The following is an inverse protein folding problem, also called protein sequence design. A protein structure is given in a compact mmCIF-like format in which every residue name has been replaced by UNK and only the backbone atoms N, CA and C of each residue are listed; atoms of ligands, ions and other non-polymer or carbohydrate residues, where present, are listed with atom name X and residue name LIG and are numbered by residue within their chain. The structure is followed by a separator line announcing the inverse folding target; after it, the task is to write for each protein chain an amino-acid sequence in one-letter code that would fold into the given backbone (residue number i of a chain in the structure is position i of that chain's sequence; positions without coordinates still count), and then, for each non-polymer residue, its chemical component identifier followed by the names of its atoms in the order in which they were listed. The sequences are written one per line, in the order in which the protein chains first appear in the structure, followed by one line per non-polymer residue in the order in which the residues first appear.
data_IF_700295538795
#
_entry.id   IF_700295538795
#
_cell.length_a   1.000
_cell.length_b   1.000
_cell.length_c   1.000
_cell.angle_alpha   90.00
_cell.angle_beta   90.00
_cell.angle_gamma   90.00
#
_symmetry.space_group_name_H-M   'P 1'
#
loop_
_entity.id
_entity.type
_entity.pdbx_description
1 polymer ?
#
# COMPACT_ATOMS: atom_id res chain seq x y z
N UNK A 1 32.05 7.32 1.00
CA UNK A 1 31.65 7.53 -0.25
C UNK A 1 29.89 7.06 -0.27
N UNK A 2 29.03 7.95 0.51
CA UNK A 2 28.21 6.81 0.65
C UNK A 2 27.61 6.80 -0.82
N UNK A 3 27.04 5.50 -1.27
CA UNK A 3 26.81 4.61 -1.91
C UNK A 3 25.77 5.60 -2.49
N UNK A 4 24.74 5.78 -3.82
CA UNK A 4 23.84 6.63 -4.05
C UNK A 4 22.76 5.64 -3.72
N UNK A 5 22.64 3.94 -4.14
CA UNK A 5 21.96 3.19 -3.90
C UNK A 5 21.53 2.87 -2.47
N UNK A 6 22.32 3.11 -1.20
CA UNK A 6 21.87 3.24 0.19
C UNK A 6 21.35 4.21 0.41
N UNK A 7 21.74 5.78 -0.25
CA UNK A 7 20.92 6.97 -0.13
C UNK A 7 19.66 7.05 -0.83
N UNK A 8 19.26 6.08 -1.86
CA UNK A 8 17.76 5.76 -2.52
C UNK A 8 16.89 4.90 -1.26
N UNK A 9 17.67 3.48 -0.95
CA UNK A 9 17.23 3.03 -0.35
C UNK A 9 16.45 3.76 1.36
N UNK A 10 17.20 4.28 2.11
CA UNK A 10 16.76 5.18 3.02
C UNK A 10 15.57 6.16 2.50
N UNK A 11 16.07 6.76 1.48
CA UNK A 11 14.97 7.84 1.25
C UNK A 11 13.39 6.44 0.93
N UNK A 12 13.30 5.21 0.43
CA UNK A 12 12.19 4.32 0.62
C UNK A 12 12.28 3.81 1.70
N UNK A 13 13.20 3.87 2.90
CA UNK A 13 12.54 3.42 4.23
C UNK A 13 11.84 4.56 5.07
N UNK A 14 12.31 5.69 4.81
CA UNK A 14 11.51 7.16 5.50
C UNK A 14 10.43 7.29 4.69
N UNK A 15 10.06 6.97 3.64
CA UNK A 15 8.74 6.97 3.46
C UNK A 15 7.86 6.01 3.72
N UNK A 16 7.99 5.14 3.88
CA UNK A 16 6.96 3.99 4.53
C UNK A 16 7.36 4.45 5.95
N UNK A 17 8.30 4.71 7.13
CA UNK A 17 8.12 5.05 8.18
C UNK A 17 7.26 6.10 8.51
N UNK A 18 7.33 7.52 7.30
CA UNK A 18 5.92 8.07 7.29
C UNK A 18 4.77 7.73 6.94
N UNK A 19 4.42 6.89 6.43
CA UNK A 19 3.21 6.08 6.10
C UNK A 19 2.77 5.80 7.31
N UNK A 20 3.72 4.92 8.07
CA UNK A 20 3.14 3.71 9.25
C UNK A 20 2.90 4.70 10.53
N UNK A 21 3.61 6.30 10.41
CA UNK A 21 3.28 7.13 11.02
C UNK A 21 2.21 7.38 11.16
N UNK A 22 1.59 7.84 9.91
CA UNK A 22 0.24 8.14 9.17
C UNK A 22 -0.73 7.36 9.84
N UNK A 23 -0.52 6.09 9.56
CA UNK A 23 -1.91 5.19 9.80
C UNK A 23 -1.57 5.18 11.36
N UNK A 24 -0.99 4.39 12.34
CA UNK A 24 -0.80 4.74 13.49
C UNK A 24 -1.76 5.89 13.82
N UNK A 25 -1.48 6.96 14.03
CA UNK A 25 -2.35 8.04 14.13
C UNK A 25 -3.30 8.11 13.99
N UNK A 26 -3.97 7.95 13.13
CA UNK A 26 -5.02 7.66 12.34
C UNK A 26 -5.43 6.21 13.53
N UNK A 27 -5.28 5.21 13.51
CA UNK A 27 -5.55 4.64 14.71
C UNK A 27 -5.76 4.84 16.06
N UNK A 28 -4.55 5.94 16.41
CA UNK A 28 -5.16 5.94 17.77
C UNK A 28 -5.67 7.00 18.03
N UNK A 29 -5.79 7.71 17.03
CA UNK A 29 -7.16 9.05 17.11
C UNK A 29 -8.67 8.19 16.90
N UNK A 30 -8.82 7.06 16.41
CA UNK A 30 -10.24 7.01 15.88
C UNK A 30 -10.47 5.61 16.03
N UNK A 31 -9.38 4.73 15.54
CA UNK A 31 -9.98 3.14 16.03
C UNK A 31 -9.89 2.85 17.36
N UNK A 32 -8.76 3.52 18.11
CA UNK A 32 -8.63 3.02 19.41
C UNK A 32 -10.40 3.68 20.57
N UNK A 33 -10.41 4.98 19.84
CA UNK A 33 -11.04 5.52 20.77
C UNK A 33 -12.81 4.66 20.88
N UNK A 34 -13.02 4.63 19.24
CA UNK A 34 -14.06 4.44 19.39
C UNK A 34 -14.26 2.63 19.73
N UNK A 35 -13.19 1.54 19.44
CA UNK A 35 -13.39 0.52 20.01
C UNK A 35 -13.46 0.26 21.54
N UNK A 36 -13.15 1.69 22.38
CA UNK A 36 -12.84 1.69 23.74
C UNK A 36 -14.31 1.86 24.43
N UNK A 37 -14.83 2.85 23.72
CA UNK A 37 -15.80 3.29 24.02
C UNK A 37 -16.94 2.45 23.44
N UNK A 38 -16.95 1.88 22.27
CA UNK A 38 -17.91 1.29 21.70
C UNK A 38 -18.29 -0.07 23.24
N UNK A 39 -17.09 -1.05 23.03
CA UNK A 39 -17.08 -2.18 24.18
C UNK A 39 -17.56 -2.37 25.26
N UNK A 40 -16.55 -0.50 25.92
CA UNK A 40 -17.09 -0.50 27.77
C UNK A 40 -18.40 0.45 27.26
N UNK A 41 -18.86 0.95 26.94
CA UNK A 41 -20.54 1.37 26.42
C UNK A 41 -21.72 -0.23 26.55
N UNK A 42 -21.27 -0.76 25.52
CA UNK A 42 -21.90 -1.80 25.05
C UNK A 42 -21.93 -3.44 26.28
N UNK A 43 -21.09 -3.26 26.84
CA UNK A 43 -20.46 -4.37 28.29
C UNK A 43 -21.55 -3.64 29.51
N UNK A 44 -20.98 -2.02 29.65
CA UNK A 44 -22.12 -1.48 30.82
C UNK A 44 -23.20 -1.52 30.54
N UNK A 45 -23.91 -0.91 29.43
CA UNK A 45 -25.52 -1.61 28.95
C UNK A 45 -26.08 -2.71 29.08
N UNK A 46 -24.93 -3.95 28.33
CA UNK A 46 -26.01 -4.90 28.65
C UNK A 46 -25.79 -5.80 30.72
N UNK A 47 -24.79 -5.42 31.17
CA UNK A 47 -24.53 -5.29 32.34
C UNK A 47 -25.68 -4.77 33.66
N UNK A 48 -25.79 -3.60 33.30
CA UNK A 48 -26.64 -2.56 33.89
C UNK A 48 -27.95 -3.02 33.29
N UNK A 49 -28.79 -3.68 32.70
CA UNK A 49 -29.58 -4.68 32.51
C UNK A 49 -30.07 -5.22 32.82
N UNK A 50 -28.76 -6.59 33.25
CA UNK A 50 -28.58 -7.78 33.99
C UNK A 50 -28.48 -8.13 35.37
N UNK A 51 -27.43 -7.31 35.96
CA UNK A 51 -27.10 -7.12 37.19
C UNK A 51 -27.49 -6.05 38.67
N UNK A 52 -28.29 -5.34 37.92
CA UNK A 52 -29.11 -4.17 38.62
C UNK A 52 -28.34 -2.90 39.10
N UNK A 53 -28.50 -2.40 37.92
CA UNK A 53 -28.02 -0.53 37.97
C UNK A 53 -26.96 0.09 37.92
N UNK A 54 -26.45 1.05 38.74
CA UNK A 54 -25.25 1.74 38.16
C UNK A 54 -24.02 0.40 38.48
N UNK A 55 -23.52 -0.10 40.05
CA UNK A 55 -22.41 -1.07 40.28
C UNK A 55 -22.27 -1.67 38.79
N UNK A 56 -23.54 -2.67 38.62
CA UNK A 56 -23.33 -3.54 37.37
C UNK A 56 -22.76 -3.07 35.81
N UNK A 57 -23.32 -1.71 35.90
CA UNK A 57 -22.94 -0.98 34.51
C UNK A 57 -21.17 -0.60 35.18
N UNK A 58 -20.66 -0.42 36.21
CA UNK A 58 -19.22 0.18 36.32
C UNK A 58 -18.47 -1.63 36.13
N UNK A 59 -18.93 -2.79 36.67
CA UNK A 59 -18.22 -3.64 36.64
C UNK A 59 -18.42 -4.30 34.66
N UNK A 60 -19.31 -4.22 34.38
CA UNK A 60 -19.68 -4.10 32.44
C UNK A 60 -18.64 -3.20 31.89
N UNK A 61 -18.25 -2.02 32.32
CA UNK A 61 -17.70 -1.33 31.26
C UNK A 61 -16.35 -1.56 31.47
N UNK A 62 -15.73 -1.95 33.04
CA UNK A 62 -14.58 -2.59 32.70
C UNK A 62 -14.12 -3.92 32.16
N UNK A 63 -15.12 -4.91 32.47
CA UNK A 63 -15.31 -5.91 31.00
C UNK A 63 -14.84 -5.30 29.52
N UNK A 64 -15.72 -4.62 29.10
CA UNK A 64 -15.57 -3.96 27.80
C UNK A 64 -14.19 -2.93 27.65
N UNK A 65 -13.59 -2.78 28.39
CA UNK A 65 -11.86 -2.21 28.84
C UNK A 65 -11.05 -3.47 27.79
N UNK A 66 -11.30 -4.61 28.93
CA UNK A 66 -10.17 -5.77 28.45
C UNK A 66 -10.85 -6.37 27.36
N UNK A 67 -11.88 -6.18 26.81
CA UNK A 67 -12.35 -6.21 25.61
C UNK A 67 -11.38 -5.93 24.36
N UNK A 68 -11.85 -4.51 24.55
CA UNK A 68 -11.09 -3.37 23.75
C UNK A 68 -9.74 -3.81 23.63
N UNK A 69 -9.10 -3.62 24.60
CA UNK A 69 -7.94 -4.38 24.58
C UNK A 69 -7.07 -5.35 23.87
N UNK A 70 -7.92 -6.39 24.24
CA UNK A 70 -8.28 -7.75 23.59
C UNK A 70 -8.09 -7.54 21.60
N UNK A 71 -8.96 -6.83 21.49
CA UNK A 71 -9.55 -6.74 20.36
C UNK A 71 -8.39 -5.28 19.27
N UNK A 72 -8.05 -4.55 20.16
CA UNK A 72 -6.60 -3.78 19.63
C UNK A 72 -5.40 -4.21 19.42
N UNK A 73 -4.90 -5.26 20.42
CA UNK A 73 -4.04 -6.60 20.12
C UNK A 73 -4.06 -7.27 19.34
N UNK A 74 -5.34 -7.50 18.61
CA UNK A 74 -5.24 -8.52 17.24
C UNK A 74 -5.22 -7.10 16.60
N UNK A 75 -5.72 -6.47 16.38
CA UNK A 75 -5.79 -5.44 15.20
C UNK A 75 -4.00 -5.10 14.71
N UNK A 76 -3.51 -4.62 16.13
CA UNK A 76 -2.04 -3.86 16.03
C UNK A 76 -1.03 -4.78 15.80
N UNK A 77 -1.36 -6.17 15.95
CA UNK A 77 -0.90 -7.73 15.55
C UNK A 77 -0.68 -7.97 14.11
N UNK A 78 -2.26 -7.66 13.86
CA UNK A 78 -1.99 -7.90 12.24
C UNK A 78 -1.61 -6.56 11.12
N UNK A 79 -1.66 -5.38 11.51
CA UNK A 79 -1.41 -4.25 11.04
C UNK A 79 -0.15 -3.93 11.12
N UNK A 80 0.86 -4.08 12.22
CA UNK A 80 2.45 -3.37 12.05
C UNK A 80 2.76 -4.31 11.31
N UNK A 81 3.36 -5.54 11.27
CA UNK A 81 4.23 -6.48 10.67
C UNK A 81 4.16 -5.85 8.67
N UNK A 82 2.74 -5.35 8.47
CA UNK A 82 2.61 -5.03 7.02
C UNK A 82 2.52 -3.62 6.44
N UNK A 83 3.05 -3.05 7.75
CA UNK A 83 3.83 -1.80 7.84
C UNK A 83 5.65 -1.68 8.12
N UNK A 84 6.27 -2.86 8.04
CA UNK A 84 7.52 -2.53 8.48
C UNK A 84 8.59 -1.92 7.90
N UNK A 85 9.02 -0.59 7.91
CA UNK A 85 9.69 0.30 6.57
C UNK A 85 11.21 -0.44 6.69
N UNK A 86 11.64 -1.71 7.41
CA UNK A 86 12.74 -2.45 7.21
C UNK A 86 12.17 -3.38 6.16
N UNK A 87 10.79 -4.27 6.19
CA UNK A 87 10.37 -5.07 5.50
C UNK A 87 9.93 -4.51 3.73
N UNK A 88 9.83 -3.58 3.93
CA UNK A 88 9.28 -2.77 2.39
C UNK A 88 11.01 -2.33 1.94
N UNK A 89 12.00 -2.17 2.44
CA UNK A 89 13.71 -1.19 2.18
C UNK A 89 13.69 -2.29 1.48
N UNK A 90 13.94 -3.43 2.00
CA UNK A 90 14.63 -4.60 1.76
C UNK A 90 13.83 -5.34 0.15
N UNK A 91 12.62 -5.39 0.31
CA UNK A 91 11.61 -5.97 -0.80
C UNK A 91 12.42 -4.82 -1.91
N UNK A 92 11.91 -3.89 -1.64
CA UNK A 92 12.41 -2.47 -3.02
C UNK A 92 13.72 -2.89 -3.22
N UNK A 93 15.13 -2.94 -2.24
CA UNK A 93 16.05 -3.65 -2.45
C UNK A 93 15.92 -5.01 -3.34
N UNK A 94 15.41 -6.34 -3.36
CA UNK A 94 15.30 -7.20 -3.75
C UNK A 94 14.77 -6.60 -5.14
N UNK A 95 14.21 -6.27 -4.90
CA UNK A 95 13.61 -6.14 -6.60
C UNK A 95 14.27 -5.67 -7.41
N UNK A 96 15.13 -4.56 -7.04
CA UNK A 96 15.68 -3.61 -8.52
C UNK A 96 17.04 -4.84 -8.05
N UNK A 97 17.51 -5.04 -7.46
CA UNK A 97 18.93 -6.04 -7.25
C UNK A 97 18.55 -7.35 -8.37
N UNK A 98 17.48 -8.04 -8.12
CA UNK A 98 16.95 -9.25 -9.11
C UNK A 98 17.07 -8.76 -10.74
N UNK A 99 16.42 -7.34 -10.76
CA UNK A 99 16.23 -6.83 -12.06
C UNK A 99 17.55 -6.16 -12.82
N UNK A 100 18.43 -5.55 -12.06
CA UNK A 100 19.60 -5.00 -11.99
C UNK A 100 20.76 -5.91 -11.38
N UNK A 101 21.81 -6.57 -12.31
CA UNK A 101 22.66 -7.53 -11.74
C UNK A 101 23.73 -6.88 -11.36
N UNK A 102 24.12 -5.65 -11.82
CA UNK A 102 25.52 -4.91 -12.26
C UNK A 102 25.18 -3.58 -10.88
N UNK A 103 26.16 -3.54 -10.79
CA UNK A 103 26.34 -2.33 -9.25
C UNK A 103 26.44 -0.89 -9.85
N UNK A 104 27.27 -0.50 -11.23
CA UNK A 104 27.03 0.60 -11.49
C UNK A 104 25.96 0.98 -12.41
N UNK A 105 25.00 -0.23 -12.54
CA UNK A 105 23.38 0.27 -13.38
C UNK A 105 22.46 0.79 -11.93
N UNK A 106 22.52 -0.43 -10.97
CA UNK A 106 22.10 0.06 -9.72
C UNK A 106 22.14 1.43 -9.18
N UNK A 107 23.63 2.17 -9.64
CA UNK A 107 23.70 3.06 -9.19
C UNK A 107 23.42 4.46 -10.10
N UNK A 108 23.35 3.95 -11.18
CA UNK A 108 22.25 4.91 -11.98
C UNK A 108 21.04 4.99 -12.01
N UNK A 109 20.36 3.63 -11.26
CA UNK A 109 19.17 3.49 -11.14
C UNK A 109 18.61 4.51 -10.01
N UNK A 110 19.39 4.43 -8.87
CA UNK A 110 19.09 5.54 -7.67
C UNK A 110 19.19 6.85 -8.12
N UNK A 111 20.77 7.20 -8.99
CA UNK A 111 20.09 8.81 -8.90
C UNK A 111 19.41 8.90 -9.87
N UNK A 112 18.78 8.43 -10.54
CA UNK A 112 17.80 8.91 -11.55
C UNK A 112 16.27 8.95 -10.55
N UNK A 113 16.38 7.74 -9.86
CA UNK A 113 15.12 7.56 -8.60
C UNK A 113 15.42 8.98 -8.17
N UNK A 114 15.99 8.98 -7.36
CA UNK A 114 16.29 10.09 -6.78
C UNK A 114 16.30 11.68 -7.45
N UNK A 115 16.28 11.86 -8.82
CA UNK A 115 16.37 12.73 -9.49
C UNK A 115 14.68 13.11 -9.27
N UNK A 116 13.82 12.21 -9.86
CA UNK A 116 12.85 12.36 -10.57
C UNK A 116 11.84 12.63 -9.24
N UNK A 117 12.09 12.02 -7.86
CA UNK A 117 11.22 11.96 -6.63
C UNK A 117 11.19 13.53 -6.12
N UNK A 118 11.39 14.82 -6.83
CA UNK A 118 11.28 16.26 -6.58
C UNK A 118 10.58 16.51 -8.26
N UNK A 119 10.51 15.91 -9.13
CA UNK A 119 10.22 16.36 -10.28
C UNK A 119 8.61 15.77 -10.71
N UNK A 120 7.64 16.89 -10.83
CA UNK A 120 6.04 16.75 -10.70
C UNK A 120 5.75 16.20 -12.15
N UNK A 121 6.94 16.64 -13.47
CA UNK A 121 6.90 16.05 -14.96
C UNK A 121 7.03 14.41 -15.01
N UNK A 122 7.76 14.37 -13.78
CA UNK A 122 8.31 12.74 -14.17
C UNK A 122 7.55 11.96 -12.98
N UNK A 123 7.69 12.45 -12.00
CA UNK A 123 6.68 11.77 -10.81
C UNK A 123 5.13 12.05 -10.02
N UNK A 124 4.74 11.52 -9.89
CA UNK A 124 3.71 11.98 -8.16
C UNK A 124 2.92 11.36 -7.54
N UNK A 125 2.82 11.27 -6.82
CA UNK A 125 2.11 10.39 -5.43
C UNK A 125 0.65 10.49 -5.63
N UNK A 126 -0.01 9.65 -5.25
CA UNK A 126 -1.37 9.16 -5.28
C UNK A 126 -1.82 8.53 -4.53
N UNK A 127 -2.99 8.25 -4.27
CA UNK A 127 -3.71 7.02 -3.39
C UNK A 127 -4.33 5.96 -3.85
N UNK A 128 -4.27 4.71 -3.53
CA UNK A 128 -4.89 3.68 -4.01
C UNK A 128 -6.37 3.63 -3.01
N UNK A 129 -7.40 3.87 -3.35
CA UNK A 129 -8.41 3.41 -2.90
C UNK A 129 -9.04 2.34 -3.40
N UNK A 130 -9.72 1.30 -3.59
CA UNK A 130 -10.07 -0.38 -4.20
C UNK A 130 -10.06 -1.18 -3.05
N UNK A 131 -10.17 -2.35 -3.22
CA UNK A 131 -10.39 -3.68 -2.34
C UNK A 131 -9.27 -4.29 -2.13
N UNK A 132 -9.26 -3.89 -0.93
CA UNK A 132 -7.89 -4.41 0.35
C UNK A 132 -7.07 -3.21 0.34
N UNK A 133 -6.88 -2.06 -0.33
CA UNK A 133 -6.22 -0.64 -0.50
C UNK A 133 -7.06 0.22 -0.11
N UNK A 134 -6.84 0.84 1.38
CA UNK A 134 -7.85 1.78 1.88
C UNK A 134 -7.10 3.31 1.98
N UNK A 135 -6.98 4.12 0.83
CA UNK A 135 -5.95 5.22 1.06
C UNK A 135 -4.58 4.88 1.65
N UNK A 136 -4.18 4.00 0.24
CA UNK A 136 -2.81 3.76 0.45
C UNK A 136 -2.10 4.56 0.00
N UNK A 137 -1.11 4.94 0.16
CA UNK A 137 -0.11 6.31 -0.45
C UNK A 137 0.51 5.12 -1.73
N UNK A 138 0.80 5.80 -2.73
CA UNK A 138 1.19 5.31 -3.63
C UNK A 138 2.07 6.40 -4.77
N UNK A 139 3.07 5.74 -5.45
CA UNK A 139 3.96 6.79 -5.95
C UNK A 139 4.29 5.94 -7.57
N UNK A 140 4.23 6.82 -8.71
CA UNK A 140 4.78 6.36 -9.83
C UNK A 140 5.53 7.57 -9.87
N UNK A 141 6.88 7.01 -10.61
CA UNK A 141 7.84 7.51 -11.46
C UNK A 141 8.12 6.67 -12.55
N UNK A 142 8.69 7.98 -13.91
CA UNK A 142 8.84 7.22 -15.41
C UNK A 142 10.50 8.16 -15.20
N UNK A 143 11.61 7.58 -15.84
CA UNK A 143 13.07 8.12 -16.13
C UNK A 143 13.47 7.26 -17.38
N UNK A 144 14.19 8.29 -17.72
CA UNK A 144 14.84 7.71 -19.03
C UNK A 144 14.83 6.16 -19.45
N UNK A 145 15.73 5.68 -18.49
CA UNK A 145 15.59 4.19 -18.63
C UNK A 145 14.89 3.28 -17.77
N UNK A 146 13.74 3.93 -16.72
CA UNK A 146 12.85 2.96 -15.77
C UNK A 146 11.26 3.68 -15.70
N UNK A 147 10.52 2.41 -15.47
CA UNK A 147 9.24 3.06 -15.27
C UNK A 147 9.14 2.32 -13.36
N UNK A 148 8.99 2.88 -12.78
CA UNK A 148 8.35 2.38 -11.22
C UNK A 148 6.91 2.49 -10.80
N UNK A 149 7.07 1.54 -9.70
CA UNK A 149 6.00 2.06 -8.93
C UNK A 149 5.46 1.55 -7.56
N UNK A 150 5.24 2.35 -6.82
CA UNK A 150 5.42 2.01 -5.25
C UNK A 150 3.92 1.65 -4.77
N UNK A 151 3.78 1.21 -3.61
CA UNK A 151 2.47 0.89 -2.67
C UNK A 151 1.43 0.63 -3.67
N UNK A 152 1.52 -0.15 -4.45
CA UNK A 152 0.78 -1.66 -4.83
C UNK A 152 0.88 -2.72 -4.07
N UNK A 153 0.06 -3.86 -5.04
CA UNK A 153 0.57 -5.22 -4.55
C UNK A 153 0.93 -5.69 -6.26
N UNK A 154 2.39 -5.96 -6.44
CA UNK A 154 3.67 -5.71 -5.43
C UNK A 154 3.73 -5.30 -5.28
N UNK A 155 4.08 -4.52 -3.79
CA UNK A 155 4.66 -3.52 -3.33
C UNK A 155 5.39 -2.28 -3.84
N UNK A 156 5.92 -3.33 -4.55
CA UNK A 156 7.52 -2.15 -5.37
C UNK A 156 7.35 -2.68 -6.68
N UNK A 157 7.02 -2.06 -8.13
CA UNK A 157 7.21 -2.64 -9.37
C UNK A 157 8.23 -1.91 -10.29
N UNK A 158 9.15 -2.18 -10.35
CA UNK A 158 10.24 -2.08 -11.79
C UNK A 158 10.58 -2.30 -12.70
N UNK A 159 10.45 -1.61 -13.91
CA UNK A 159 10.07 -1.87 -15.63
C UNK A 159 11.32 -1.32 -15.83
N UNK A 160 12.40 -2.15 -16.82
CA UNK A 160 13.59 -1.46 -16.91
C UNK A 160 12.96 -1.63 -18.77
N UNK A 161 12.26 0.21 -19.23
CA UNK A 161 12.29 0.47 -20.64
C UNK A 161 12.91 -0.07 -21.95
N UNK A 162 14.01 -0.40 -21.99
CA UNK A 162 15.01 -1.19 -22.93
C UNK A 162 14.53 -2.38 -23.25
N UNK A 163 13.64 -3.01 -22.10
CA UNK A 163 13.60 -4.43 -22.48
C UNK A 163 11.72 -4.53 -22.89
N UNK A 164 11.21 -3.21 -23.01
CA UNK A 164 9.94 -3.21 -23.56
C UNK A 164 9.56 -2.52 -24.10
N UNK A 165 8.94 -3.54 -25.85
CA UNK A 165 8.95 -3.45 -26.70
C UNK A 165 7.79 -2.49 -27.17
N UNK A 166 6.56 -2.73 -26.47
CA UNK A 166 5.19 -2.24 -26.54
C UNK A 166 4.82 -1.92 -25.00
N UNK A 167 3.95 -0.93 -24.79
CA UNK A 167 3.45 -0.45 -23.59
C UNK A 167 2.51 -0.49 -24.01
N UNK A 168 1.02 -1.16 -23.24
CA UNK A 168 -0.21 -1.06 -23.54
C UNK A 168 -1.08 -0.70 -22.40
N UNK A 169 -2.24 0.07 -22.29
CA UNK A 169 -2.93 0.53 -21.46
C UNK A 169 -4.53 -0.85 -21.57
N UNK A 170 -4.65 -1.22 -20.28
CA UNK A 170 -5.80 -2.34 -20.48
C UNK A 170 -6.69 -2.30 -19.26
N UNK A 171 -8.02 -2.88 -19.00
CA UNK A 171 -8.54 -2.83 -18.43
C UNK A 171 -9.07 -4.36 -17.81
N UNK A 172 -8.80 -4.98 -16.72
CA UNK A 172 -9.38 -6.10 -15.85
C UNK A 172 -10.57 -5.88 -15.18
N UNK A 173 -11.40 -6.41 -15.41
CA UNK A 173 -12.66 -6.79 -14.69
C UNK A 173 -12.01 -7.73 -13.70
N UNK A 174 -12.14 -7.38 -12.49
CA UNK A 174 -11.70 -8.00 -11.09
C UNK A 174 -12.74 -7.96 -10.28
N UNK A 175 -12.95 -9.54 -9.63
CA UNK A 175 -13.76 -9.99 -8.27
C UNK A 175 -13.18 -9.90 -7.26
N UNK A 176 -13.44 -8.81 -6.20
CA UNK A 176 -12.75 -8.86 -4.63
C UNK A 176 -14.14 -9.63 -3.76
N UNK A 177 -13.68 -10.77 -3.20
CA UNK A 177 -14.41 -11.55 -2.32
C UNK A 177 -13.90 -11.32 -1.03
N UNK A 178 -14.95 -10.38 -0.58
CA UNK A 178 -14.93 -10.21 1.11
C UNK A 178 -15.82 -11.29 1.97
N UNK A 179 -15.48 -11.95 2.93
CA UNK A 179 -15.84 -13.14 3.80
C UNK A 179 -15.70 -12.42 4.84
N UNK A 180 -17.24 -12.43 5.77
CA UNK A 180 -17.50 -11.69 7.10
C UNK A 180 -18.47 -12.70 7.60
N UNK A 181 -17.73 -13.81 9.01
CA UNK A 181 -18.66 -15.20 9.29
C UNK A 181 -18.95 -15.85 8.06
N UNK A 182 -20.64 -16.06 7.62
CA UNK A 182 -20.81 -16.58 6.77
C UNK A 182 -21.22 -16.19 5.25
N UNK A 183 -21.03 -14.86 5.46
CA UNK A 183 -21.36 -14.20 4.46
C UNK A 183 -20.33 -14.07 3.62
N UNK A 184 -20.52 -14.57 2.46
CA UNK A 184 -19.29 -14.12 0.98
C UNK A 184 -20.10 -12.95 0.34
N UNK A 185 -19.64 -11.72 0.41
CA UNK A 185 -20.05 -10.82 -0.55
C UNK A 185 -18.37 -10.29 -1.97
N UNK A 186 -19.31 -10.86 -3.05
CA UNK A 186 -18.63 -9.97 -4.14
C UNK A 186 -18.56 -9.01 -4.83
N UNK A 187 -17.60 -8.46 -5.06
CA UNK A 187 -17.90 -6.77 -5.62
C UNK A 187 -16.80 -6.92 -6.65
N UNK A 188 -17.41 -6.93 -7.69
CA UNK A 188 -16.68 -5.87 -9.32
C UNK A 188 -15.94 -4.65 -8.92
N UNK A 189 -14.58 -4.88 -9.29
CA UNK A 189 -14.28 -3.62 -9.55
C UNK A 189 -12.82 -3.96 -10.87
N UNK A 190 -13.11 -2.77 -11.68
CA UNK A 190 -12.17 -2.47 -13.01
C UNK A 190 -10.97 -2.14 -12.30
N UNK A 191 -9.42 -3.18 -12.57
CA UNK A 191 -8.72 -2.86 -12.15
C UNK A 191 -8.15 -1.94 -13.71
N UNK A 192 -7.49 -0.56 -13.41
CA UNK A 192 -6.91 -0.37 -14.75
C UNK A 192 -5.36 -0.70 -14.92
N UNK A 193 -4.58 -0.78 -15.87
CA UNK A 193 -3.53 -1.94 -15.96
C UNK A 193 -2.48 -0.90 -16.79
N UNK A 194 -1.65 -0.74 -16.84
CA UNK A 194 -0.02 -0.46 -17.71
C UNK A 194 0.47 -2.24 -18.22
N UNK A 195 0.55 -2.68 -19.20
CA UNK A 195 1.65 -3.82 -19.11
C UNK A 195 2.33 -3.49 -20.18
N UNK A 196 3.83 -3.97 -19.80
CA UNK A 196 4.82 -3.64 -20.32
C UNK A 196 6.01 -4.83 -20.93
N UNK A 197 5.44 -5.14 -22.07
CA UNK A 197 5.65 -6.24 -22.74
C UNK A 197 7.28 -5.92 -23.71
N UNK A 198 7.58 -6.92 -23.14
CA UNK A 198 8.53 -7.54 -23.81
C UNK A 198 8.70 -7.95 -25.23
N UNK A 199 7.67 -9.19 -25.63
CA UNK A 199 7.26 -9.77 -26.60
C UNK A 199 5.65 -9.44 -27.17
N UNK A 200 5.59 -8.83 -28.26
CA UNK A 200 4.12 -8.42 -28.54
C UNK A 200 3.21 -9.96 -28.49
N UNK A 201 1.66 -9.80 -28.31
CA UNK A 201 0.83 -10.78 -28.33
C UNK A 201 0.08 -11.96 -27.55
N UNK A 202 1.55 -12.03 -26.32
CA UNK A 202 1.28 -12.93 -25.07
C UNK A 202 -0.08 -12.22 -24.23
N UNK A 203 -0.16 -12.99 -23.61
CA UNK A 203 -1.29 -12.14 -22.35
C UNK A 203 -0.92 -11.08 -21.40
N UNK A 204 -1.31 -10.77 -20.57
CA UNK A 204 -0.86 -9.54 -19.59
C UNK A 204 0.23 -9.91 -18.72
N UNK A 205 2.15 -9.57 -18.75
CA UNK A 205 3.08 -9.53 -17.98
C UNK A 205 2.68 -9.70 -16.98
N UNK A 206 3.50 -10.15 -16.07
CA UNK A 206 3.85 -10.62 -14.42
C UNK A 206 4.07 -8.99 -14.37
N UNK A 207 4.38 -8.38 -14.79
CA UNK A 207 5.01 -6.94 -14.43
C UNK A 207 4.19 -5.64 -14.67
N UNK A 208 2.87 -5.88 -14.71
CA UNK A 208 1.74 -4.50 -15.02
C UNK A 208 1.45 -3.89 -13.63
N UNK A 209 1.42 -2.79 -14.28
CA UNK A 209 1.17 -1.35 -12.98
C UNK A 209 -0.41 -1.46 -13.04
N UNK A 210 -0.89 -1.70 -11.74
CA UNK A 210 -2.46 -1.59 -11.59
C UNK A 210 -2.93 -0.87 -10.84
N UNK A 211 -3.66 -0.01 -11.07
CA UNK A 211 -4.38 1.44 -10.67
C UNK A 211 -6.35 1.42 -10.76
N UNK A 212 -6.40 1.60 -9.22
CA UNK A 212 -7.69 1.65 -9.46
C UNK A 212 -8.77 2.63 -9.91
N UNK A 213 -8.24 3.70 -10.20
CA UNK A 213 -8.44 4.89 -11.60
C UNK A 213 -8.30 5.11 -12.62
N UNK A 214 -8.74 5.59 -13.60
CA UNK A 214 -9.02 5.61 -14.32
C UNK A 214 -7.99 6.56 -15.00
N UNK A 215 -7.76 7.72 -14.50
CA UNK A 215 -7.25 8.97 -14.72
C UNK A 215 -5.86 8.83 -14.01
N UNK A 216 -5.64 8.52 -13.05
CA UNK A 216 -4.03 7.81 -12.56
C UNK A 216 -3.69 7.22 -13.33
N UNK A 217 -4.53 5.91 -14.04
CA UNK A 217 -4.08 5.13 -15.07
C UNK A 217 -2.84 6.18 -16.32
N UNK A 218 -4.11 7.07 -16.85
CA UNK A 218 -4.08 8.08 -17.99
C UNK A 218 -2.68 8.99 -17.90
N UNK A 219 -2.53 9.27 -16.65
CA UNK A 219 -1.67 10.56 -16.50
C UNK A 219 -0.50 9.50 -16.34
N UNK A 220 -0.37 8.61 -15.87
CA UNK A 220 1.00 7.79 -15.81
C UNK A 220 1.07 7.21 -17.32
N UNK A 221 0.15 7.05 -17.84
CA UNK A 221 0.66 6.09 -19.28
C UNK A 221 1.06 7.71 -19.80
N UNK A 222 0.59 8.84 -19.91
CA UNK A 222 0.99 10.30 -20.54
C UNK A 222 2.12 10.07 -20.55
N UNK A 223 2.59 10.46 -19.09
CA UNK A 223 4.35 10.52 -18.66
C UNK A 223 4.79 9.25 -19.78
N UNK A 224 5.02 8.10 -19.60
CA UNK A 224 5.32 7.30 -20.78
C UNK A 224 5.65 7.44 -21.48
N UNK A 225 4.46 8.04 -22.09
CA UNK A 225 3.95 8.36 -24.23
C UNK A 225 5.21 9.84 -24.33
N UNK A 226 5.19 10.29 -23.29
CA UNK A 226 6.30 11.70 -23.63
C UNK A 226 7.73 11.70 -23.38
N UNK A 227 8.59 10.40 -22.94
CA UNK A 227 9.97 10.09 -22.77
C UNK A 227 10.65 9.50 -24.36
#
# INVERSE_FOLDING_TARGET
MQNVFETWLAGEYEWMRRYKAKVLGRSLRMVVPLTVIGSSGLFAGLAAINSGGAVGALYGAFGGLFMAAVVLSIYFAILLPGLSPAHFARKAEKTVCTLLSDAAERESFAREMIAVASDPSQSFDFEMVGPKSNHTPAWFAHTPHYACMRGGSPAYIVVRLTDVREIRPDEEKRTATTRSGNARRIHFYTLYTIGFFQTPGIGLPDQAMGFFDKGIRDRALAMLERG
#
